data_IF_809915742845
#
_entry.id   IF_809915742845
#
_cell.length_a   1.000
_cell.length_b   1.000
_cell.length_c   1.000
_cell.angle_alpha   90.00
_cell.angle_beta   90.00
_cell.angle_gamma   90.00
#
_symmetry.space_group_name_H-M   'P 1'
#
loop_
_entity.id
_entity.type
_entity.pdbx_description
1 polymer ?
#
# COMPACT_ATOMS: atom_id res chain seq x y z
N UNK A 1 -3.11 -31.87 17.18
CA UNK A 1 -2.45 -32.17 16.63
C UNK A 1 -1.27 -30.88 16.73
N UNK A 2 0.08 -31.02 17.27
CA UNK A 2 1.01 -29.71 17.26
C UNK A 2 1.79 -29.80 15.70
N UNK A 3 0.86 -28.31 14.96
CA UNK A 3 1.45 -28.51 13.70
C UNK A 3 3.45 -28.35 13.85
N UNK A 4 4.17 -29.53 12.59
CA UNK A 4 5.34 -29.12 12.88
C UNK A 4 5.81 -27.28 11.80
N UNK A 5 6.86 -26.80 12.43
CA UNK A 5 7.55 -25.46 12.35
C UNK A 5 7.22 -25.97 10.65
N UNK A 6 7.77 -26.98 10.01
CA UNK A 6 7.75 -26.80 8.36
C UNK A 6 6.35 -26.90 7.64
N UNK A 7 5.52 -27.68 8.32
CA UNK A 7 3.62 -27.42 7.94
C UNK A 7 3.15 -26.00 8.76
N UNK A 8 3.63 -25.26 9.58
CA UNK A 8 3.71 -23.73 9.73
C UNK A 8 3.71 -22.81 8.94
N UNK A 9 5.50 -22.92 8.20
CA UNK A 9 6.14 -22.36 6.90
C UNK A 9 5.19 -22.63 5.71
N UNK A 10 4.78 -23.58 5.57
CA UNK A 10 4.27 -24.12 3.86
C UNK A 10 2.49 -23.74 4.34
N UNK A 11 1.97 -23.71 4.88
CA UNK A 11 0.57 -22.51 5.66
C UNK A 11 0.77 -21.16 5.00
N UNK A 12 1.64 -21.21 5.98
CA UNK A 12 1.83 -19.16 5.63
C UNK A 12 2.23 -18.93 4.42
N UNK A 13 3.41 -19.77 3.85
CA UNK A 13 3.46 -19.28 2.00
C UNK A 13 1.94 -19.68 1.59
N UNK A 14 1.52 -20.74 1.47
CA UNK A 14 -0.12 -20.81 0.90
C UNK A 14 -0.81 -19.66 1.17
N UNK A 15 -1.16 -19.29 2.27
CA UNK A 15 -1.82 -18.15 2.77
C UNK A 15 -1.38 -17.25 2.18
N UNK A 16 -0.42 -16.89 2.08
CA UNK A 16 0.44 -15.40 1.14
C UNK A 16 0.00 -15.35 -0.09
N UNK A 17 0.02 -16.86 -0.36
CA UNK A 17 0.41 -16.98 -2.23
C UNK A 17 -1.59 -16.65 -2.50
N UNK A 18 -2.44 -17.43 -1.77
CA UNK A 18 -3.68 -17.47 -1.79
C UNK A 18 -4.41 -15.87 -2.20
N UNK A 19 -3.44 -15.03 -1.30
CA UNK A 19 -4.03 -13.60 -1.51
C UNK A 19 -3.82 -13.31 -2.62
N UNK A 20 -2.61 -13.70 -3.52
CA UNK A 20 -2.36 -13.11 -4.76
C UNK A 20 -3.15 -13.13 -5.74
N UNK A 21 -3.72 -14.49 -5.74
CA UNK A 21 -5.22 -14.65 -7.00
C UNK A 21 -6.38 -13.75 -6.39
N UNK A 22 -6.80 -13.64 -5.41
CA UNK A 22 -8.00 -13.01 -5.47
C UNK A 22 -8.06 -11.60 -5.03
N UNK A 23 -9.38 -11.10 -4.96
CA UNK A 23 -9.73 -9.43 -5.23
C UNK A 23 -9.49 -9.40 -3.12
N UNK A 24 -8.28 -9.59 -3.05
CA UNK A 24 -7.74 -9.85 -1.91
C UNK A 24 -7.69 -8.08 -1.02
N UNK A 25 -8.04 -8.06 0.28
CA UNK A 25 -7.47 -6.88 1.37
C UNK A 25 -6.15 -6.71 1.01
N UNK A 26 -5.26 -5.58 0.82
CA UNK A 26 -3.85 -6.01 1.17
C UNK A 26 -3.72 -5.60 2.55
N UNK A 27 -4.63 -4.63 3.22
CA UNK A 27 -4.92 -4.55 4.82
C UNK A 27 -4.23 -5.90 5.76
N UNK A 28 -5.41 -7.11 5.05
CA UNK A 28 -5.56 -8.39 5.63
C UNK A 28 -4.23 -9.25 5.45
N UNK A 29 -3.95 -9.15 4.06
CA UNK A 29 -2.45 -10.08 3.97
C UNK A 29 -1.57 -9.47 5.07
N UNK A 30 -1.67 -8.00 5.23
CA UNK A 30 -0.39 -7.33 6.11
C UNK A 30 -0.55 -7.73 7.50
N UNK A 31 -1.46 -8.00 8.11
CA UNK A 31 -1.86 -8.35 9.06
C UNK A 31 -1.91 -9.75 9.17
N UNK A 32 -2.26 -10.42 8.18
CA UNK A 32 -2.23 -11.75 8.79
C UNK A 32 0.03 -12.57 8.06
N UNK A 33 0.43 -11.27 7.89
CA UNK A 33 2.42 -11.27 7.28
C UNK A 33 2.76 -11.43 8.92
N UNK A 34 2.17 -10.43 9.49
CA UNK A 34 2.71 -9.97 10.89
C UNK A 34 2.53 -11.21 11.94
N UNK A 35 1.36 -11.13 12.16
CA UNK A 35 0.83 -12.66 13.08
C UNK A 35 1.67 -13.38 12.76
N UNK A 36 1.77 -14.03 11.28
CA UNK A 36 1.82 -15.64 10.96
C UNK A 36 3.94 -15.37 11.48
N UNK A 37 4.49 -14.39 11.00
CA UNK A 37 5.59 -14.54 11.12
C UNK A 37 6.35 -14.36 12.45
N UNK A 38 5.65 -13.49 13.49
CA UNK A 38 5.51 -13.19 14.73
C UNK A 38 5.61 -14.65 15.46
N UNK A 39 4.56 -15.46 14.76
CA UNK A 39 4.45 -16.69 15.38
C UNK A 39 5.22 -17.71 15.05
N UNK A 40 5.73 -18.28 13.73
CA UNK A 40 6.70 -18.71 13.12
C UNK A 40 8.22 -18.58 13.69
N UNK A 41 8.31 -17.21 13.90
CA UNK A 41 9.91 -17.00 14.88
C UNK A 41 9.61 -16.49 16.22
N UNK A 42 8.77 -17.16 17.13
CA UNK A 42 8.32 -16.46 18.25
C UNK A 42 9.08 -15.11 18.57
N UNK A 43 8.61 -14.19 17.99
CA UNK A 43 8.56 -12.77 18.13
C UNK A 43 7.78 -12.18 19.40
N UNK A 44 7.82 -11.26 20.18
CA UNK A 44 7.29 -11.13 21.05
C UNK A 44 6.00 -9.91 20.23
N UNK A 45 6.72 -9.27 19.00
CA UNK A 45 5.59 -8.59 18.14
C UNK A 45 6.12 -8.48 17.07
N UNK A 46 5.42 -7.54 16.18
CA UNK A 46 5.59 -7.65 14.52
C UNK A 46 5.19 -6.00 14.23
N UNK A 47 5.96 -5.38 13.46
CA UNK A 47 5.02 -4.12 12.38
C UNK A 47 5.52 -4.46 10.75
N UNK A 48 5.27 -3.75 9.75
CA UNK A 48 5.33 -3.21 8.69
C UNK A 48 5.14 -1.75 8.76
N UNK A 49 6.17 -1.34 7.93
CA UNK A 49 6.43 -0.16 7.43
C UNK A 49 5.93 0.08 5.86
N UNK A 50 5.01 0.61 5.27
CA UNK A 50 5.12 1.00 3.53
C UNK A 50 5.42 2.17 3.30
N UNK A 51 6.35 2.60 1.90
CA UNK A 51 6.47 4.01 1.64
C UNK A 51 4.56 3.88 0.13
N UNK A 52 4.35 5.01 0.60
CA UNK A 52 3.22 5.52 -0.15
C UNK A 52 3.80 5.76 -1.57
N UNK A 53 5.00 5.50 -2.10
CA UNK A 53 5.58 6.20 -3.36
C UNK A 53 6.27 7.45 -3.68
N UNK A 54 6.24 8.71 -2.64
CA UNK A 54 6.65 9.74 -2.36
C UNK A 54 8.02 9.35 -1.31
N UNK A 55 7.89 8.49 -0.72
CA UNK A 55 9.34 8.46 -0.20
C UNK A 55 9.04 8.43 1.78
N UNK A 56 7.69 8.79 1.48
CA UNK A 56 7.36 9.28 2.88
C UNK A 56 6.76 7.70 3.49
N UNK A 57 7.49 7.47 4.39
CA UNK A 57 6.71 5.97 5.47
C UNK A 57 5.88 5.70 6.08
N UNK A 58 5.01 5.10 6.48
CA UNK A 58 3.89 4.71 7.73
C UNK A 58 3.45 3.54 7.78
N UNK A 59 3.36 3.32 9.39
CA UNK A 59 3.04 2.32 9.93
C UNK A 59 1.02 1.15 9.58
N UNK A 60 1.88 0.59 8.30
CA UNK A 60 0.62 -0.23 7.77
C UNK A 60 -0.17 -1.59 8.56
N UNK A 61 0.66 -2.12 9.42
CA UNK A 61 0.64 -3.57 10.27
C UNK A 61 1.16 -3.56 11.93
N UNK A 62 0.99 -3.67 12.74
CA UNK A 62 1.32 -3.93 13.82
C UNK A 62 0.52 -5.21 14.60
N UNK A 63 1.15 -6.23 15.43
CA UNK A 63 0.84 -6.89 16.27
C UNK A 63 -0.04 -6.25 17.34
N UNK A 64 0.84 -5.59 17.95
CA UNK A 64 0.25 -4.47 19.16
C UNK A 64 0.96 -2.99 19.38
N UNK A 65 0.43 -2.65 20.19
CA UNK A 65 0.67 -0.78 20.41
C UNK A 65 2.11 -0.56 20.68
N UNK A 66 2.72 -1.59 21.25
CA UNK A 66 4.23 -1.41 21.80
C UNK A 66 5.45 -1.28 20.58
N UNK A 67 4.55 -2.26 19.50
CA UNK A 67 5.83 -2.12 18.44
C UNK A 67 5.48 -1.09 17.32
N UNK A 68 4.14 -0.86 17.03
CA UNK A 68 3.33 0.39 16.27
C UNK A 68 4.41 1.68 16.84
N UNK A 69 4.34 1.78 17.95
CA UNK A 69 4.67 3.15 18.92
C UNK A 69 6.03 3.06 18.59
N UNK A 70 7.04 2.06 18.87
CA UNK A 70 8.43 2.26 18.14
C UNK A 70 8.70 2.19 16.75
N UNK A 71 7.91 1.57 15.69
CA UNK A 71 7.87 2.00 14.69
C UNK A 71 7.63 3.43 14.26
N UNK A 72 6.96 4.21 15.07
CA UNK A 72 6.38 5.67 14.82
C UNK A 72 7.57 6.69 15.36
N UNK A 73 8.29 6.37 16.31
CA UNK A 73 9.27 6.38 16.67
C UNK A 73 10.79 6.28 15.61
N UNK A 74 10.53 5.55 15.13
CA UNK A 74 11.53 5.77 14.32
C UNK A 74 11.40 6.21 12.83
N UNK A 75 10.26 6.21 12.50
CA UNK A 75 10.18 6.95 11.77
C UNK A 75 10.23 9.02 11.67
N UNK A 76 9.45 9.31 12.80
CA UNK A 76 9.63 10.77 12.92
C UNK A 76 11.12 10.89 13.43
N UNK A 77 12.23 10.40 14.01
CA UNK A 77 13.30 10.39 13.78
C UNK A 77 14.23 9.96 12.11
N UNK A 78 13.44 9.42 11.29
CA UNK A 78 13.99 9.32 10.07
C UNK A 78 15.31 8.36 10.61
N UNK A 79 15.33 7.69 11.13
CA UNK A 79 16.24 6.61 11.61
C UNK A 79 15.94 6.26 12.53
N UNK A 80 16.79 4.41 12.52
CA UNK A 80 16.50 3.54 13.01
C UNK A 80 16.75 1.80 12.07
N UNK A 81 16.11 0.75 12.67
CA UNK A 81 16.85 -0.22 12.12
C UNK A 81 15.63 -0.58 10.59
N UNK A 82 14.09 -0.13 11.01
CA UNK A 82 13.09 -0.23 10.11
C UNK A 82 13.51 0.54 8.63
N UNK A 83 14.01 2.06 8.71
CA UNK A 83 14.35 3.08 7.89
C UNK A 83 15.85 2.85 7.45
N UNK A 84 16.66 2.27 7.82
CA UNK A 84 17.85 1.84 7.54
C UNK A 84 17.97 0.00 6.31
N UNK A 85 16.73 -0.44 7.07
CA UNK A 85 16.38 -1.74 5.83
C UNK A 85 15.85 -1.59 4.75
N UNK A 86 15.06 -0.60 4.90
CA UNK A 86 14.27 0.16 3.88
C UNK A 86 15.32 0.84 2.55
N UNK A 87 16.01 2.10 3.12
CA UNK A 87 17.14 2.55 2.59
C UNK A 87 18.12 1.86 1.89
N UNK A 88 18.48 0.93 2.59
CA UNK A 88 19.99 0.04 2.24
C UNK A 88 18.99 -1.04 1.19
N UNK A 89 17.90 -1.74 1.70
CA UNK A 89 17.48 -2.41 0.73
C UNK A 89 18.29 -3.75 1.68
N UNK A 90 19.12 -3.73 2.44
CA UNK A 90 19.41 -4.90 3.22
C UNK A 90 18.33 -5.06 4.62
N UNK A 91 18.80 -6.61 4.87
CA UNK A 91 18.07 -7.08 6.52
C UNK A 91 19.19 -6.30 7.43
N UNK A 92 18.88 -5.61 8.37
CA UNK A 92 19.29 -5.08 9.59
C UNK A 92 18.94 -6.01 11.20
N UNK A 93 19.64 -6.77 11.59
CA UNK A 93 20.04 -7.27 12.73
C UNK A 93 20.30 -6.54 13.98
N UNK A 94 19.27 -6.74 14.91
CA UNK A 94 19.90 -6.04 16.25
C UNK A 94 20.16 -6.81 17.42
N UNK A 95 20.92 -7.98 17.36
CA UNK A 95 20.46 -8.82 18.67
C UNK A 95 20.55 -7.93 20.22
N UNK A 96 21.40 -6.79 20.45
CA UNK A 96 20.76 -6.14 21.24
C UNK A 96 21.02 -4.91 21.49
N UNK A 97 20.00 -4.48 21.81
CA UNK A 97 19.33 -3.24 21.52
C UNK A 97 20.18 -1.91 22.32
N UNK A 98 20.56 -2.39 23.66
CA UNK A 98 21.13 -1.81 24.65
C UNK A 98 22.56 -1.06 23.79
N UNK A 99 23.06 -2.22 23.31
CA UNK A 99 24.63 -2.18 22.57
C UNK A 99 24.58 -1.43 21.10
N UNK A 100 23.61 -0.68 21.10
CA UNK A 100 23.59 -0.02 19.77
C UNK A 100 24.17 1.55 19.71
N UNK A 101 24.33 2.01 20.89
CA UNK A 101 25.28 3.05 21.34
C UNK A 101 24.57 4.19 21.03
N UNK A 102 25.06 5.25 19.84
CA UNK A 102 24.32 6.82 19.37
C UNK A 102 24.01 6.74 18.37
N UNK A 103 24.02 5.14 17.45
CA UNK A 103 23.67 4.81 16.21
C UNK A 103 21.66 5.42 16.33
N UNK A 104 21.30 5.05 16.92
CA UNK A 104 19.73 5.02 16.28
C UNK A 104 19.15 5.56 18.03
N UNK A 105 19.63 6.75 18.43
CA UNK A 105 19.72 7.38 19.94
C UNK A 105 17.77 6.55 20.30
N UNK A 106 17.06 7.03 19.58
CA UNK A 106 15.71 7.66 19.93
C UNK A 106 15.02 5.71 19.45
N UNK A 107 15.33 5.31 18.80
CA UNK A 107 14.67 3.75 18.54
C UNK A 107 15.74 2.99 19.59
N UNK A 108 16.24 3.45 20.54
CA UNK A 108 17.39 2.43 21.39
C UNK A 108 16.29 3.27 22.61
N UNK A 109 16.49 4.34 22.87
CA UNK A 109 15.57 4.61 24.41
C UNK A 109 13.92 4.51 24.04
N UNK A 110 12.97 4.36 23.11
CA UNK A 110 11.91 3.81 22.88
C UNK A 110 12.07 2.22 23.09
N UNK A 111 12.38 1.50 22.23
CA UNK A 111 11.99 0.51 22.48
C UNK A 111 12.77 -0.31 23.52
N UNK A 112 13.71 0.22 24.28
CA UNK A 112 14.45 -0.62 26.34
C UNK A 112 13.00 -0.06 26.72
N UNK A 113 12.30 1.16 26.83
CA UNK A 113 11.41 1.23 27.38
C UNK A 113 9.85 0.84 26.88
N UNK A 114 9.96 0.38 25.91
CA UNK A 114 8.67 -0.74 25.78
C UNK A 114 9.08 -2.09 25.83
N UNK A 115 10.09 -2.54 26.24
CA UNK A 115 10.52 -4.11 26.85
C UNK A 115 11.39 -4.87 25.66
N UNK A 116 11.68 -4.17 24.76
CA UNK A 116 12.09 -4.63 23.50
C UNK A 116 13.94 -4.58 23.74
N UNK A 117 14.29 -6.23 23.86
CA UNK A 117 15.72 -6.38 23.55
C UNK A 117 16.69 -6.72 22.53
N UNK A 118 15.69 -7.04 21.55
CA UNK A 118 16.37 -6.89 20.22
C UNK A 118 15.48 -6.87 19.17
N UNK A 119 15.87 -6.48 17.85
CA UNK A 119 14.71 -6.67 16.37
C UNK A 119 15.78 -6.90 15.78
N UNK A 120 14.75 -7.65 14.37
CA UNK A 120 15.19 -7.71 12.52
C UNK A 120 14.50 -6.83 12.06
N UNK A 121 14.98 -6.21 11.23
CA UNK A 121 14.38 -5.22 9.81
C UNK A 121 14.76 -5.63 8.44
N UNK A 122 13.59 -6.63 8.21
CA UNK A 122 13.84 -7.41 6.74
C UNK A 122 13.01 -6.12 5.23
N UNK A 123 13.85 -6.19 4.82
CA UNK A 123 13.18 -5.30 3.60
C UNK A 123 11.71 -5.63 2.57
N UNK A 124 11.08 -5.03 2.58
CA UNK A 124 10.09 -5.68 1.48
C UNK A 124 10.69 -4.98 0.22
N UNK A 125 11.02 -5.69 -0.34
CA UNK A 125 11.85 -5.51 -2.14
C UNK A 125 11.53 -6.56 -2.80
N UNK A 126 11.18 -5.76 -3.92
CA UNK A 126 11.12 -6.47 -5.55
C UNK A 126 11.95 -5.82 -6.39
N UNK A 127 13.18 -7.41 -6.86
CA UNK A 127 14.25 -6.43 -7.75
C UNK A 127 15.22 -5.20 -7.33
N UNK A 128 15.13 -4.34 -7.59
CA UNK A 128 15.80 -3.09 -7.36
C UNK A 128 14.85 -2.12 -6.23
N UNK A 129 13.83 -2.35 -6.32
CA UNK A 129 12.71 -1.52 -5.47
C UNK A 129 12.26 -2.20 -4.47
N UNK A 130 12.87 -1.15 -2.98
CA UNK A 130 12.31 -1.67 -1.75
C UNK A 130 11.04 -0.53 -1.07
N UNK A 131 10.34 -1.28 -1.32
CA UNK A 131 8.92 -0.45 -0.46
C UNK A 131 8.38 -0.34 0.46
N UNK A 132 9.28 -1.23 1.58
CA UNK A 132 9.43 -0.75 2.99
C UNK A 132 9.88 -2.34 3.77
N UNK A 133 9.83 -1.99 5.42
CA UNK A 133 10.27 -3.30 6.14
C UNK A 133 9.23 -3.70 6.47
N UNK A 134 9.34 -5.35 7.44
CA UNK A 134 8.97 -5.93 7.73
C UNK A 134 9.75 -5.97 9.15
N UNK A 135 9.68 -5.54 10.26
CA UNK A 135 10.26 -5.70 11.65
C UNK A 135 9.87 -6.69 12.66
N UNK A 136 10.67 -7.10 13.33
CA UNK A 136 10.47 -8.25 14.22
C UNK A 136 11.04 -7.81 15.70
N UNK A 137 10.60 -7.71 17.00
CA UNK A 137 10.75 -7.90 17.97
C UNK A 137 10.90 -8.87 18.78
N UNK A 138 11.27 -8.67 19.60
CA UNK A 138 12.00 -9.79 20.95
C UNK A 138 12.34 -8.82 22.63
N UNK A 139 11.67 -9.29 23.27
CA UNK A 139 11.40 -8.68 24.67
C UNK A 139 13.04 -9.62 25.28
N UNK A 140 13.87 -10.56 24.80
CA UNK A 140 14.87 -11.28 25.41
C UNK A 140 16.10 -10.34 24.31
N UNK A 141 17.83 -10.60 24.46
CA UNK A 141 18.62 -10.41 23.31
C UNK A 141 18.76 -11.33 22.67
N UNK A 142 19.52 -11.61 21.34
CA UNK A 142 19.80 -12.40 20.29
C UNK A 142 19.16 -12.01 19.58
N UNK A 143 19.45 -13.14 17.66
CA UNK A 143 19.41 -12.96 16.91
C UNK A 143 19.06 -14.13 16.05
N UNK A 144 18.10 -13.77 14.78
CA UNK A 144 17.47 -14.90 14.12
C UNK A 144 18.95 -15.63 13.71
N UNK A 145 18.76 -17.36 13.25
CA UNK A 145 19.93 -17.99 12.87
C UNK A 145 19.89 -17.32 11.38
N UNK A 146 20.54 -17.98 10.58
CA UNK A 146 20.95 -17.81 8.92
C UNK A 146 19.79 -18.38 8.11
N UNK A 147 19.14 -19.39 9.10
CA UNK A 147 18.11 -20.23 7.99
C UNK A 147 16.71 -19.17 8.34
N UNK A 148 16.55 -18.45 9.78
CA UNK A 148 15.62 -18.28 10.09
C UNK A 148 15.52 -16.79 9.03
N UNK A 149 16.40 -15.72 9.11
CA UNK A 149 16.98 -14.75 8.61
C UNK A 149 16.64 -15.19 6.67
N UNK A 150 16.54 -16.04 6.17
CA UNK A 150 16.22 -16.26 4.78
C UNK A 150 14.83 -16.74 4.88
N UNK A 151 14.09 -17.73 5.51
CA UNK A 151 12.67 -17.32 5.61
C UNK A 151 11.94 -16.10 5.85
N UNK A 152 12.63 -15.56 7.11
CA UNK A 152 11.50 -14.56 6.75
C UNK A 152 11.67 -13.46 5.74
N UNK A 153 12.72 -13.38 5.02
CA UNK A 153 12.87 -12.63 4.29
C UNK A 153 12.35 -13.23 2.88
N UNK A 154 12.32 -14.80 2.56
CA UNK A 154 11.04 -15.46 1.65
C UNK A 154 9.91 -14.73 1.46
N UNK A 155 9.33 -14.97 3.02
CA UNK A 155 8.28 -14.64 3.32
C UNK A 155 7.86 -13.28 2.88
N UNK A 156 9.08 -11.84 3.59
CA UNK A 156 8.53 -10.83 2.82
C UNK A 156 8.65 -10.68 1.49
N UNK A 157 9.23 -11.16 0.72
CA UNK A 157 9.54 -11.33 -0.65
C UNK A 157 8.57 -11.48 -1.16
N UNK A 158 7.68 -12.81 -1.08
CA UNK A 158 5.91 -13.33 -1.57
C UNK A 158 5.37 -12.10 -1.04
N UNK A 159 5.21 -11.57 0.20
CA UNK A 159 4.15 -10.99 0.57
C UNK A 159 4.39 -8.89 -0.17
N UNK A 160 5.67 -8.91 -0.88
CA UNK A 160 5.98 -8.00 -1.24
C UNK A 160 5.13 -7.52 -2.93
N UNK A 161 5.20 -9.00 -3.93
CA UNK A 161 4.69 -9.49 -4.97
C UNK A 161 2.96 -9.20 -4.65
N UNK A 162 3.19 -9.26 -3.68
CA UNK A 162 1.44 -9.13 -3.49
C UNK A 162 0.80 -7.66 -3.26
N UNK A 163 1.53 -7.04 -2.72
CA UNK A 163 1.59 -5.62 -2.25
C UNK A 163 1.27 -4.69 -3.50
N UNK A 164 2.89 -5.57 -4.46
CA UNK A 164 2.70 -4.44 -5.39
C UNK A 164 1.64 -4.75 -6.82
N UNK A 165 1.14 -6.19 -6.83
CA UNK A 165 -0.09 -6.92 -7.62
C UNK A 165 -1.66 -5.83 -7.39
N UNK A 166 -1.67 -5.84 -5.91
CA UNK A 166 -2.75 -5.04 -5.71
C UNK A 166 -2.50 -3.54 -6.02
N UNK A 167 -2.02 -2.59 -5.95
CA UNK A 167 -1.23 -1.26 -6.23
C UNK A 167 -1.51 -1.26 -7.84
N UNK A 168 -0.89 -2.20 -8.17
CA UNK A 168 -1.06 -1.97 -10.27
C UNK A 168 -2.30 -2.76 -10.57
N UNK A 169 -3.03 -3.25 -9.87
CA UNK A 169 -4.59 -3.83 -10.69
C UNK A 169 -5.57 -1.94 -9.73
N UNK A 170 -5.37 -1.62 -8.76
CA UNK A 170 -6.17 -0.80 -8.69
C UNK A 170 -5.77 0.52 -9.34
N UNK A 171 -4.11 0.67 -9.75
CA UNK A 171 -4.55 2.44 -10.55
C UNK A 171 -4.67 1.74 -12.07
N UNK A 172 -4.41 0.37 -12.36
CA UNK A 172 -5.74 -0.21 -13.56
C UNK A 172 -6.62 0.19 -13.47
N UNK A 173 -7.29 -0.04 -12.78
CA UNK A 173 -9.17 0.41 -12.57
C UNK A 173 -9.34 2.09 -12.45
N UNK A 174 -8.23 2.77 -11.63
CA UNK A 174 -8.68 3.88 -11.44
C UNK A 174 -8.09 4.84 -12.92
N UNK A 175 -7.12 4.50 -14.23
CA UNK A 175 -7.50 4.54 -15.25
C UNK A 175 -8.61 4.15 -16.38
N UNK A 176 -8.36 2.91 -16.25
CA UNK A 176 -9.80 2.57 -16.86
C UNK A 176 -11.13 3.07 -16.76
N UNK A 177 -11.59 3.42 -15.36
CA UNK A 177 -12.59 4.40 -15.02
C UNK A 177 -12.70 5.71 -15.86
N UNK A 178 -11.16 6.29 -15.79
CA UNK A 178 -11.04 7.75 -16.23
C UNK A 178 -11.44 7.54 -18.00
N UNK A 179 -10.62 6.23 -18.51
CA UNK A 179 -10.73 6.26 -19.91
C UNK A 179 -12.20 5.57 -20.19
N UNK A 180 -12.70 5.09 -19.14
CA UNK A 180 -14.17 4.84 -19.73
C UNK A 180 -15.24 5.83 -19.55
N UNK A 181 -14.80 6.76 -18.59
CA UNK A 181 -15.81 8.35 -18.48
C UNK A 181 -15.46 9.12 -19.89
N UNK A 182 -14.46 9.24 -20.07
CA UNK A 182 -13.94 9.95 -21.32
C UNK A 182 -14.62 9.62 -22.54
N UNK A 183 -14.39 7.98 -22.77
CA UNK A 183 -15.14 7.90 -23.68
C UNK A 183 -17.08 7.61 -24.05
N UNK A 184 -17.20 7.70 -22.85
CA UNK A 184 -18.87 7.89 -22.40
C UNK A 184 -19.29 9.26 -22.62
N UNK A 185 -18.57 10.20 -22.16
CA UNK A 185 -18.94 11.69 -21.93
C UNK A 185 -18.63 12.32 -23.61
N UNK A 186 -17.77 11.72 -24.49
CA UNK A 186 -17.57 11.93 -26.17
C UNK A 186 -18.86 11.78 -26.88
N UNK A 187 -19.75 10.07 -26.44
CA UNK A 187 -20.50 9.29 -27.28
C UNK A 187 -21.85 10.93 -26.90
N UNK A 188 -21.97 10.94 -25.75
CA UNK A 188 -23.08 12.23 -24.92
C UNK A 188 -23.36 13.35 -25.59
N UNK A 189 -22.30 13.93 -25.24
CA UNK A 189 -21.59 15.54 -25.97
C UNK A 189 -22.06 15.13 -27.86
N UNK A 190 -21.59 14.12 -28.22
CA UNK A 190 -21.79 14.14 -29.65
C UNK A 190 -23.51 13.81 -30.28
N UNK A 191 -23.85 13.16 -28.78
CA UNK A 191 -25.63 12.95 -29.20
C UNK A 191 -26.49 14.37 -28.74
N UNK A 192 -25.91 15.28 -27.97
CA UNK A 192 -26.29 16.31 -27.46
C UNK A 192 -26.08 17.72 -28.77
N UNK A 193 -24.90 17.72 -29.18
CA UNK A 193 -24.69 18.48 -30.53
C UNK A 193 -26.21 18.14 -31.24
N UNK A 194 -26.40 16.77 -31.46
CA UNK A 194 -27.17 16.32 -32.92
C UNK A 194 -28.34 16.71 -32.28
N UNK A 195 -28.89 16.74 -31.15
CA UNK A 195 -30.35 17.09 -30.50
C UNK A 195 -30.55 18.67 -30.55
N UNK A 196 -29.36 19.47 -30.24
CA UNK A 196 -29.34 21.00 -30.08
C UNK A 196 -29.34 21.15 -31.80
N UNK A 197 -28.57 21.04 -32.77
CA UNK A 197 -28.42 21.00 -34.03
C UNK A 197 -29.72 21.00 -34.50
N UNK A 198 -30.40 20.10 -34.42
CA UNK A 198 -31.65 19.26 -34.73
C UNK A 198 -32.98 20.35 -34.47
N UNK A 199 -32.59 20.87 -33.08
CA UNK A 199 -34.29 21.70 -32.44
C UNK A 199 -33.73 23.21 -32.68
N UNK A 200 -32.59 23.47 -33.26
CA UNK A 200 -32.27 24.65 -33.48
C UNK A 200 -32.04 25.01 -34.33
N UNK A 201 -32.21 23.88 -35.93
CA UNK A 201 -31.96 24.41 -36.85
C UNK A 201 -30.14 24.80 -37.53
N UNK A 202 -29.38 24.82 -36.79
CA UNK A 202 -27.73 25.02 -36.40
C UNK A 202 -27.35 24.27 -36.79
N UNK A 203 -26.07 24.56 -37.30
CA UNK A 203 -24.68 23.56 -37.97
C UNK A 203 -24.04 22.79 -36.31
N UNK A 204 -23.83 21.85 -36.78
CA UNK A 204 -23.07 20.87 -35.37
C UNK A 204 -21.96 21.38 -34.88
N UNK A 205 -21.41 22.54 -35.27
CA UNK A 205 -20.49 23.01 -34.69
C UNK A 205 -21.01 24.74 -33.93
N UNK A 206 -21.88 24.81 -33.98
CA UNK A 206 -22.68 26.10 -33.21
C UNK A 206 -23.14 25.53 -32.34
N UNK A 207 -23.87 24.25 -32.65
CA UNK A 207 -24.49 23.63 -31.65
C UNK A 207 -23.63 22.91 -30.08
N UNK A 208 -22.93 22.63 -30.41
CA UNK A 208 -21.56 22.89 -29.84
C UNK A 208 -20.90 24.08 -28.77
N UNK A 209 -20.80 24.87 -29.83
CA UNK A 209 -20.94 25.82 -29.01
C UNK A 209 -21.72 26.89 -28.13
N UNK A 210 -22.81 26.12 -28.53
CA UNK A 210 -24.18 26.26 -27.53
C UNK A 210 -23.80 25.52 -26.13
N UNK A 211 -23.47 23.97 -26.43
CA UNK A 211 -23.55 23.20 -25.37
C UNK A 211 -22.45 23.70 -24.22
N UNK A 212 -21.04 24.19 -24.62
CA UNK A 212 -20.26 24.71 -24.31
C UNK A 212 -20.21 26.19 -23.28
N UNK A 213 -21.00 27.05 -24.22
CA UNK A 213 -21.13 28.03 -23.53
C UNK A 213 -22.10 28.01 -22.35
N UNK A 214 -23.24 27.61 -22.48
CA UNK A 214 -24.22 27.08 -21.07
C UNK A 214 -22.89 25.99 -19.89
N UNK A 215 -22.16 25.56 -20.34
CA UNK A 215 -21.66 24.66 -19.43
C UNK A 215 -20.51 25.61 -18.77
N UNK A 216 -19.78 26.78 -19.55
CA UNK A 216 -18.87 27.42 -18.77
C UNK A 216 -19.92 28.65 -17.50
N UNK A 217 -21.25 29.21 -18.39
CA UNK A 217 -21.54 29.80 -17.53
C UNK A 217 -22.25 29.43 -16.10
N UNK A 218 -22.70 28.35 -16.00
CA UNK A 218 -23.40 27.57 -15.16
C UNK A 218 -22.16 26.47 -14.46
N UNK A 219 -20.76 26.87 -14.46
CA UNK A 219 -19.56 26.05 -14.01
C UNK A 219 -20.05 24.44 -13.49
N UNK A 220 -21.11 23.90 -15.24
CA UNK A 220 -21.22 22.47 -14.72
C UNK A 220 -20.13 21.57 -15.83
N UNK A 221 -19.90 20.53 -15.42
CA UNK A 221 -19.37 20.19 -16.11
C UNK A 221 -19.87 19.53 -17.71
N UNK A 222 -19.41 19.63 -18.66
CA UNK A 222 -19.75 19.60 -20.51
C UNK A 222 -20.52 18.11 -20.32
N UNK A 223 -20.20 17.12 -19.65
CA UNK A 223 -20.60 15.78 -19.91
C UNK A 223 -21.86 15.81 -19.49
N UNK A 224 -22.38 16.21 -18.00
CA UNK A 224 -23.65 16.60 -17.45
C UNK A 224 -24.81 17.34 -18.23
N UNK A 225 -24.18 18.33 -19.15
CA UNK A 225 -24.69 19.30 -19.75
C UNK A 225 -25.40 18.22 -20.52
N UNK A 226 -24.33 17.70 -21.67
CA UNK A 226 -24.53 16.62 -22.96
C UNK A 226 -25.88 15.70 -22.15
N UNK A 227 -25.57 15.24 -21.17
CA UNK A 227 -26.48 14.07 -20.49
C UNK A 227 -28.06 14.89 -20.58
N UNK A 228 -27.91 16.01 -19.78
CA UNK A 228 -29.42 16.85 -19.63
C UNK A 228 -30.08 17.10 -20.46
N UNK A 229 -29.40 17.46 -21.39
CA UNK A 229 -29.99 17.61 -22.67
C UNK A 229 -30.61 16.47 -23.85
N UNK A 230 -29.64 14.76 -23.85
CA UNK A 230 -29.93 13.97 -23.96
C UNK A 230 -31.31 13.47 -23.72
N UNK A 231 -31.26 13.31 -22.34
CA UNK A 231 -32.52 12.57 -20.86
C UNK A 231 -33.51 13.77 -20.95
N UNK A 232 -33.24 15.07 -22.04
CA UNK A 232 -34.40 16.09 -22.01
C UNK A 232 -34.73 16.67 -20.66
N UNK A 233 -34.24 16.79 -19.83
CA UNK A 233 -33.98 17.64 -18.59
C UNK A 233 -33.78 19.03 -18.87
N UNK A 234 -32.77 19.36 -19.86
CA UNK A 234 -32.08 20.82 -20.28
C UNK A 234 -32.17 20.96 -21.89
N UNK A 235 -33.07 22.11 -22.33
CA UNK A 235 -32.96 22.49 -23.14
C UNK A 235 -32.16 24.07 -23.45
N UNK A 236 -31.28 23.89 -24.57
CA UNK A 236 -30.52 25.02 -24.43
C UNK A 236 -31.57 26.44 -25.70
#
# INVERSE_FOLDING_TARGET
MTKTREGQLLETFVTLADTLVADYDVVDLLHTLVEKCAALLEASAAGIILSAGDGELEVVASTNERSRLVEILQLRAGSGPCVESFTSGLAVAVPDIDSTGDKWPKFRQGALAQGFASMHAVPLRLRATTIGSLNLFWDRTGGLSTADTNTVQALADVATIGILQERAIRESDIVRQQLQHALSSRVLIEQAKGVVAYTHGVHMGDAFDKIREYSRHNGLPLADVAERIVNRVLIL
#
